data_IF_726053742322
#
_entry.id   IF_726053742322
#
_cell.length_a   1.000
_cell.length_b   1.000
_cell.length_c   1.000
_cell.angle_alpha   90.00
_cell.angle_beta   90.00
_cell.angle_gamma   90.00
#
_symmetry.space_group_name_H-M   'P 1'
#
loop_
_entity.id
_entity.type
_entity.pdbx_description
1 polymer ?
#
# COMPACT_ATOMS: atom_id res chain seq x y z
N UNK A 1 -7.05 -5.00 0.89
CA UNK A 1 -7.19 -3.52 0.69
C UNK A 1 -7.57 -2.67 1.64
N UNK A 2 -8.52 -2.60 2.08
CA UNK A 2 -9.02 -1.55 2.98
C UNK A 2 -8.31 -2.06 4.73
N UNK A 3 -8.10 -3.31 4.86
CA UNK A 3 -7.39 -3.35 6.28
C UNK A 3 -6.04 -2.29 6.57
N UNK A 4 -5.66 -1.86 5.30
CA UNK A 4 -4.47 -0.81 5.27
C UNK A 4 -4.59 0.73 5.77
N UNK A 5 -6.08 0.86 5.33
CA UNK A 5 -6.64 2.23 5.09
C UNK A 5 -7.69 2.43 5.85
N UNK A 6 -7.81 4.26 6.90
CA UNK A 6 -8.86 5.02 7.58
C UNK A 6 -9.15 5.05 6.97
N UNK A 7 -9.16 6.20 5.69
CA UNK A 7 -10.06 6.40 4.58
C UNK A 7 -9.97 6.27 3.68
N UNK A 8 -11.28 6.29 2.55
CA UNK A 8 -10.97 6.24 0.99
C UNK A 8 -11.85 7.53 1.04
N UNK A 9 -11.15 8.56 -0.23
CA UNK A 9 -12.51 9.70 -0.83
C UNK A 9 -11.98 9.63 -1.96
N UNK A 10 -13.50 9.24 -3.08
CA UNK A 10 -13.55 9.53 -4.65
C UNK A 10 -14.14 10.43 -4.68
N UNK A 11 -13.14 11.31 -5.50
CA UNK A 11 -13.97 12.36 -6.26
C UNK A 11 -14.10 12.71 -8.02
N UNK A 12 -15.29 12.80 -7.95
CA UNK A 12 -14.97 12.73 -9.92
C UNK A 12 -16.41 13.41 -10.26
N UNK A 13 -16.35 14.20 -11.08
CA UNK A 13 -17.39 14.85 -12.02
C UNK A 13 -18.54 13.55 -12.89
N UNK A 14 -19.82 13.44 -12.79
CA UNK A 14 -20.46 12.63 -13.22
C UNK A 14 -20.80 12.53 -14.84
N UNK A 15 -20.29 13.89 -15.25
CA UNK A 15 -20.48 14.21 -16.78
C UNK A 15 -19.46 13.90 -17.71
N UNK A 16 -17.81 13.14 -16.60
CA UNK A 16 -16.87 13.12 -17.20
C UNK A 16 -16.71 11.20 -17.63
N UNK A 17 -16.38 11.15 -19.11
CA UNK A 17 -16.25 9.98 -19.44
C UNK A 17 -15.15 9.21 -18.55
N UNK A 18 -14.41 9.61 -18.12
CA UNK A 18 -13.12 9.16 -17.79
C UNK A 18 -13.36 8.33 -15.90
N UNK A 19 -14.24 8.32 -15.57
CA UNK A 19 -14.93 8.08 -14.06
C UNK A 19 -14.98 6.32 -13.76
N UNK A 20 -14.46 5.52 -15.13
CA UNK A 20 -14.60 4.31 -15.28
C UNK A 20 -13.57 3.63 -13.80
N UNK A 21 -12.73 3.86 -13.75
CA UNK A 21 -11.76 4.07 -12.71
C UNK A 21 -12.15 4.12 -11.11
N UNK A 22 -12.98 5.28 -11.01
CA UNK A 22 -13.27 5.67 -10.05
C UNK A 22 -14.53 4.49 -9.46
N UNK A 23 -15.54 4.42 -10.38
CA UNK A 23 -16.41 3.37 -10.08
C UNK A 23 -16.38 1.85 -9.83
N UNK A 24 -15.29 1.09 -10.66
CA UNK A 24 -14.80 0.07 -9.98
C UNK A 24 -13.84 -0.38 -8.65
N UNK A 25 -13.84 1.27 -8.77
CA UNK A 25 -12.80 0.94 -7.19
C UNK A 25 -13.62 1.07 -6.30
N UNK A 26 -14.68 1.82 -6.32
CA UNK A 26 -15.63 2.23 -5.37
C UNK A 26 -16.28 1.01 -4.81
N UNK A 27 -16.56 -0.03 -6.62
CA UNK A 27 -17.37 -1.44 -5.87
C UNK A 27 -16.51 -2.81 -5.25
N UNK A 28 -14.82 -2.09 -5.56
CA UNK A 28 -14.12 -2.80 -4.90
C UNK A 28 -14.22 -2.45 -3.15
N UNK A 29 -14.11 -1.34 -2.91
CA UNK A 29 -14.64 -0.90 -1.64
C UNK A 29 -15.22 -1.05 -0.79
N UNK A 30 -16.74 -1.97 -1.89
CA UNK A 30 -18.23 -2.01 -1.43
C UNK A 30 -17.98 -3.67 -1.05
N UNK A 31 -16.65 -4.29 -2.20
CA UNK A 31 -17.21 -5.27 -1.75
C UNK A 31 -16.97 -6.62 -0.47
N UNK A 32 -18.10 -7.42 -0.34
CA UNK A 32 -18.29 -8.01 1.41
C UNK A 32 -16.80 -7.93 1.99
N UNK A 33 -16.33 -8.80 1.13
CA UNK A 33 -14.71 -9.31 1.89
C UNK A 33 -13.64 -7.83 1.95
N UNK A 34 -13.86 -7.13 1.38
CA UNK A 34 -13.42 -5.71 1.51
C UNK A 34 -13.63 -5.49 2.64
N UNK A 35 -15.06 -4.87 3.00
CA UNK A 35 -15.68 -4.04 4.41
C UNK A 35 -15.89 -5.24 5.80
N UNK A 36 -15.47 -6.50 5.65
CA UNK A 36 -14.95 -7.75 6.45
C UNK A 36 -13.29 -7.09 7.02
N UNK A 37 -12.73 -6.89 5.94
CA UNK A 37 -11.33 -6.49 6.14
C UNK A 37 -10.90 -5.67 7.08
N UNK A 38 -12.02 -4.61 6.80
CA UNK A 38 -11.67 -3.69 8.13
C UNK A 38 -13.16 -2.52 8.05
N UNK A 39 -14.21 -2.92 8.86
CA UNK A 39 -15.53 -2.40 8.83
C UNK A 39 -15.15 -0.62 9.37
N UNK A 40 -13.87 -0.11 10.09
CA UNK A 40 -13.83 1.38 10.28
C UNK A 40 -13.51 1.75 9.18
N UNK A 41 -12.91 1.42 8.05
CA UNK A 41 -12.84 2.24 6.85
C UNK A 41 -13.81 3.28 6.18
N UNK A 42 -13.63 4.88 6.11
CA UNK A 42 -14.80 5.71 5.79
C UNK A 42 -14.54 5.61 4.60
N UNK A 43 -15.53 5.39 3.62
CA UNK A 43 -15.47 5.25 1.99
C UNK A 43 -16.54 6.60 1.76
N UNK A 44 -15.90 7.63 1.17
CA UNK A 44 -16.63 8.67 1.23
C UNK A 44 -16.33 9.48 -0.55
N UNK A 45 -17.75 9.16 -1.04
CA UNK A 45 -17.70 9.76 -2.83
C UNK A 45 -18.45 11.11 -2.56
N UNK A 46 -17.03 12.04 -3.40
CA UNK A 46 -17.49 13.66 -3.66
C UNK A 46 -17.91 13.74 -5.19
N UNK A 47 -19.31 13.88 -5.00
CA UNK A 47 -19.83 14.07 -7.10
C UNK A 47 -19.41 15.72 -6.85
N UNK A 48 -18.62 15.86 -7.96
CA UNK A 48 -18.10 17.66 -8.53
C UNK A 48 -19.08 17.70 -9.36
N UNK A 49 -18.95 19.35 -10.19
CA UNK A 49 -19.34 19.77 -11.04
C UNK A 49 -18.38 20.38 -11.71
N UNK A 50 -17.35 20.70 -11.49
CA UNK A 50 -16.35 20.97 -12.06
C UNK A 50 -15.27 19.95 -13.14
N UNK A 51 -14.67 20.72 -14.07
CA UNK A 51 -13.85 19.93 -14.99
C UNK A 51 -12.43 18.86 -14.26
N UNK A 52 -12.33 19.21 -13.44
CA UNK A 52 -11.39 18.49 -12.38
C UNK A 52 -10.91 17.21 -13.02
N UNK A 53 -9.87 16.30 -13.42
CA UNK A 53 -10.10 15.08 -13.37
C UNK A 53 -10.69 14.31 -12.34
N UNK A 54 -11.03 12.62 -12.70
CA UNK A 54 -11.27 12.14 -11.14
C UNK A 54 -9.73 11.67 -10.18
N UNK A 55 -9.94 11.66 -9.28
CA UNK A 55 -9.49 11.56 -7.65
C UNK A 55 -9.78 10.10 -7.20
N UNK A 56 -8.83 9.64 -6.63
CA UNK A 56 -8.95 8.73 -5.64
C UNK A 56 -7.82 9.01 -4.30
N UNK A 57 -8.55 8.97 -3.42
CA UNK A 57 -7.24 9.60 -2.36
C UNK A 57 -7.94 8.85 -1.32
N UNK A 58 -6.10 7.87 -0.16
CA UNK A 58 -6.76 7.17 0.52
C UNK A 58 -6.05 7.85 1.65
N UNK A 59 -6.40 7.51 2.72
CA UNK A 59 -5.80 7.59 3.92
C UNK A 59 -5.42 6.66 4.62
N UNK A 60 -3.69 5.86 4.80
CA UNK A 60 -3.44 4.54 5.40
C UNK A 60 -3.76 4.94 7.09
N UNK A 61 -3.61 3.58 7.85
CA UNK A 61 -4.06 3.78 9.35
C UNK A 61 -3.18 3.87 10.66
N UNK A 62 -2.29 4.63 9.65
CA UNK A 62 -0.66 5.42 10.28
C UNK A 62 -0.90 7.22 9.97
N UNK A 63 -2.12 7.54 9.10
CA UNK A 63 -2.30 8.70 8.65
C UNK A 63 -1.54 9.43 7.61
N UNK A 64 -0.65 8.45 6.63
CA UNK A 64 -0.47 8.70 5.55
C UNK A 64 -1.15 9.33 4.70
N UNK A 65 -1.14 10.13 3.56
CA UNK A 65 -2.56 10.39 2.93
C UNK A 65 -1.45 10.26 1.32
N UNK A 66 -2.24 9.63 0.49
CA UNK A 66 -2.43 9.76 -1.05
C UNK A 66 -3.01 9.71 -1.90
N UNK A 67 -2.69 10.71 -2.91
CA UNK A 67 -4.08 10.63 -3.76
C UNK A 67 -3.58 10.19 -5.49
N UNK A 68 -4.28 9.34 -5.85
CA UNK A 68 -4.20 8.37 -6.83
C UNK A 68 -4.79 8.97 -8.51
N UNK A 69 -4.17 9.82 -9.65
CA UNK A 69 -5.08 10.09 -10.92
C UNK A 69 -5.67 8.49 -11.27
N UNK A 70 -7.48 8.77 -11.52
CA UNK A 70 -8.10 7.58 -11.39
C UNK A 70 -8.81 7.87 -12.96
N UNK A 71 -8.10 8.82 -14.07
CA UNK A 71 -8.12 8.85 -15.21
C UNK A 71 -7.66 8.17 -16.31
N UNK A 72 -6.13 7.68 -15.79
CA UNK A 72 -5.54 7.34 -17.25
C UNK A 72 -4.59 6.05 -16.03
N UNK A 73 -4.81 5.74 -15.07
CA UNK A 73 -4.98 4.26 -13.89
C UNK A 73 -6.38 3.73 -13.60
N UNK A 74 -5.68 2.78 -14.23
CA UNK A 74 -7.08 1.60 -13.80
C UNK A 74 -7.09 1.27 -12.40
N UNK A 75 -8.49 0.76 -12.13
CA UNK A 75 -8.57 0.74 -10.28
C UNK A 75 -7.98 -0.74 -9.77
N UNK A 76 -7.84 -1.23 -10.17
CA UNK A 76 -6.65 -2.66 -10.22
C UNK A 76 -4.96 -2.01 -9.95
N UNK A 77 -4.88 -1.52 -10.79
CA UNK A 77 -3.33 -0.98 -10.62
C UNK A 77 -3.47 -0.28 -9.06
N UNK A 78 -4.36 1.16 -9.27
CA UNK A 78 -4.34 1.53 -7.91
C UNK A 78 -4.52 0.51 -6.71
N UNK A 79 -5.72 -0.03 -6.86
CA UNK A 79 -5.16 -1.24 -5.68
C UNK A 79 -4.11 -2.16 -5.43
N UNK A 80 -3.01 -2.20 -6.34
CA UNK A 80 -1.65 -3.11 -6.32
C UNK A 80 -0.90 -2.08 -5.68
N UNK A 81 -1.07 -0.55 -5.89
CA UNK A 81 -0.51 0.62 -4.94
C UNK A 81 -0.36 0.53 -4.00
N UNK A 82 -1.73 0.44 -3.61
CA UNK A 82 -2.56 0.52 -2.20
C UNK A 82 -1.76 -0.13 -1.37
N UNK A 83 -1.79 -1.75 -1.97
CA UNK A 83 -1.97 -3.13 -1.03
C UNK A 83 -0.19 -2.87 -0.67
N UNK A 84 0.78 -2.66 -1.86
CA UNK A 84 2.29 -2.26 -1.85
C UNK A 84 2.70 -1.30 -0.61
N UNK A 85 2.16 -0.05 -0.64
CA UNK A 85 2.57 0.87 -0.07
C UNK A 85 2.02 0.38 1.44
N UNK A 86 0.90 0.08 1.55
CA UNK A 86 0.19 -0.83 3.08
C UNK A 86 1.14 -1.85 3.32
N UNK A 87 1.93 -3.13 2.90
CA UNK A 87 2.76 -3.61 3.00
C UNK A 87 3.97 -3.10 3.96
N UNK A 88 4.45 -1.84 2.87
CA UNK A 88 5.76 -1.01 3.41
C UNK A 88 5.64 -0.46 4.17
N UNK A 89 4.25 0.03 4.80
CA UNK A 89 3.95 1.03 6.00
C UNK A 89 4.19 0.05 7.60
N UNK A 90 3.48 -1.02 6.76
CA UNK A 90 2.62 -2.27 8.32
C UNK A 90 4.15 -3.33 8.77
N UNK A 91 4.97 -3.08 7.50
CA UNK A 91 6.73 -3.57 7.99
C UNK A 91 7.43 -2.68 8.53
N UNK A 92 7.55 -1.42 7.91
CA UNK A 92 8.06 -0.32 8.81
C UNK A 92 7.38 -0.28 10.12
N UNK A 93 6.27 -0.29 10.70
CA UNK A 93 5.46 0.25 12.01
C UNK A 93 6.25 -0.85 12.78
N UNK A 94 6.92 -2.42 12.39
CA UNK A 94 6.98 -3.52 12.92
C UNK A 94 8.46 -3.32 13.45
N UNK A 95 9.09 -3.26 12.24
CA UNK A 95 10.87 -2.91 12.62
C UNK A 95 10.75 -1.93 13.89
N UNK A 96 9.93 -0.49 13.55
CA UNK A 96 9.73 0.63 14.77
C UNK A 96 9.47 0.30 15.81
N UNK A 97 8.26 -0.86 16.37
CA UNK A 97 7.90 -1.10 17.49
C UNK A 97 8.82 -2.05 18.05
N UNK A 98 9.70 -3.14 17.16
CA UNK A 98 11.23 -3.70 17.98
C UNK A 98 12.48 -2.30 18.41
N UNK A 99 12.37 -1.65 18.17
CA UNK A 99 13.51 -0.42 18.02
C UNK A 99 14.38 -0.76 16.97
N UNK A 100 13.85 -1.68 16.28
CA UNK A 100 15.34 -1.61 14.85
C UNK A 100 14.86 -0.51 13.98
N UNK A 101 16.01 -0.21 13.21
CA UNK A 101 16.08 1.36 12.32
C UNK A 101 15.22 0.42 10.88
N UNK A 102 14.72 1.25 10.00
CA UNK A 102 14.21 1.29 9.12
C UNK A 102 14.51 2.13 7.66
N UNK A 103 14.66 1.77 6.62
CA UNK A 103 15.04 0.79 6.02
C UNK A 103 16.23 -0.17 6.76
N UNK A 104 16.45 -1.53 6.69
CA UNK A 104 17.07 -2.32 6.81
C UNK A 104 18.41 -2.20 5.15
N UNK A 105 19.16 -1.34 6.39
CA UNK A 105 20.53 -1.40 5.58
C UNK A 105 21.74 -2.05 5.40
N UNK A 106 21.85 -2.76 4.56
CA UNK A 106 22.82 -4.14 4.62
C UNK A 106 23.90 -3.24 4.15
N UNK A 107 25.53 -3.52 5.40
CA UNK A 107 26.74 -3.04 5.16
C UNK A 107 27.11 -3.42 3.99
N UNK A 108 27.96 -3.02 3.05
CA UNK A 108 28.68 -3.54 2.34
C UNK A 108 29.87 -4.62 2.07
N UNK A 109 30.44 -4.54 3.51
CA UNK A 109 31.20 -5.67 4.39
C UNK A 109 30.47 -6.58 4.34
N UNK A 110 29.23 -7.22 4.49
CA UNK A 110 28.31 -8.03 4.48
C UNK A 110 27.85 -8.63 3.10
N UNK A 111 27.75 -7.97 2.27
CA UNK A 111 27.84 -8.34 0.71
C UNK A 111 28.40 -9.16 -0.08
N UNK A 112 30.13 -8.88 0.55
CA UNK A 112 31.35 -9.06 -0.15
C UNK A 112 31.73 -10.70 0.46
N UNK A 113 30.81 -11.19 1.95
CA UNK A 113 31.29 -12.51 2.65
C UNK A 113 30.79 -13.61 1.69
N UNK A 114 31.19 -14.95 1.25
CA UNK A 114 31.22 -15.71 0.75
C UNK A 114 30.38 -16.74 1.60
N UNK A 115 28.90 -17.00 0.87
CA UNK A 115 27.76 -17.62 1.95
C UNK A 115 28.06 -19.03 2.24
N UNK A 116 28.32 -18.91 3.07
CA UNK A 116 28.86 -20.28 3.64
C UNK A 116 27.57 -20.74 4.45
N UNK A 117 26.91 -21.56 3.49
CA UNK A 117 25.59 -22.58 3.59
C UNK A 117 25.35 -22.99 4.61
N UNK A 118 24.48 -22.56 5.60
CA UNK A 118 24.36 -22.91 7.01
C UNK A 118 23.45 -23.57 6.60
N UNK A 119 23.25 -24.86 7.46
CA UNK A 119 22.34 -25.80 7.47
C UNK A 119 21.65 -25.08 8.41
N UNK A 120 19.98 -24.63 8.23
CA UNK A 120 19.02 -24.63 9.25
C UNK A 120 18.73 -25.18 10.24
N UNK A 121 19.07 -24.60 11.28
CA UNK A 121 18.72 -24.83 12.76
C UNK A 121 18.05 -23.68 13.93
N UNK A 122 17.08 -23.13 13.20
CA UNK A 122 16.16 -22.07 14.01
C UNK A 122 16.25 -20.67 14.51
N UNK A 123 17.21 -20.21 13.98
CA UNK A 123 17.01 -18.39 13.83
C UNK A 123 17.14 -17.75 12.56
N UNK A 124 17.19 -18.84 11.83
CA UNK A 124 16.66 -17.84 10.34
C UNK A 124 15.18 -18.03 10.10
N UNK A 125 14.81 -18.71 10.34
CA UNK A 125 13.62 -19.63 9.97
C UNK A 125 12.20 -17.79 9.79
N UNK A 126 12.30 -17.16 10.78
CA UNK A 126 11.75 -15.74 10.85
C UNK A 126 12.22 -14.29 9.20
N UNK A 127 13.48 -14.16 9.57
CA UNK A 127 14.07 -13.32 9.11
C UNK A 127 13.99 -13.01 7.48
N UNK A 128 13.86 -14.22 7.20
CA UNK A 128 14.00 -14.62 5.69
C UNK A 128 12.35 -14.24 5.34
N UNK A 129 11.45 -14.40 5.73
CA UNK A 129 9.91 -14.03 5.68
C UNK A 129 9.61 -13.00 5.44
N UNK A 130 10.29 -11.71 6.46
CA UNK A 130 10.32 -10.71 6.64
C UNK A 130 11.24 -9.75 5.49
N UNK A 131 12.31 -10.22 5.18
CA UNK A 131 13.19 -9.13 4.38
C UNK A 131 12.74 -9.54 2.55
N UNK A 132 11.95 -11.10 2.60
CA UNK A 132 11.67 -10.25 1.27
C UNK A 132 10.28 -9.73 -0.11
N UNK A 133 10.14 -9.19 1.42
CA UNK A 133 9.03 -7.44 1.00
C UNK A 133 9.38 -6.86 1.09
N UNK A 134 10.61 -6.28 1.50
CA UNK A 134 11.55 -4.68 2.02
C UNK A 134 12.63 -4.28 1.00
N UNK A 135 13.10 -5.13 0.34
CA UNK A 135 14.10 -4.69 -0.40
C UNK A 135 13.93 -3.55 -1.32
N UNK A 136 13.50 -2.40 -0.98
CA UNK A 136 13.54 -1.23 -1.90
C UNK A 136 15.26 -1.19 -2.51
N UNK A 137 15.78 -1.66 -3.46
CA UNK A 137 17.21 -0.90 -3.69
C UNK A 137 16.76 0.34 -4.43
N UNK A 138 17.58 1.07 -3.60
CA UNK A 138 17.72 3.09 -4.20
C UNK A 138 19.14 2.63 -4.81
N UNK A 139 19.16 2.86 -6.18
CA UNK A 139 20.38 3.79 -6.88
C UNK A 139 20.14 4.85 -6.71
N UNK A 140 21.80 5.47 -6.46
CA UNK A 140 22.31 6.92 -6.22
C UNK A 140 22.08 7.39 -7.82
#
# INVERSE_FOLDING_TARGET
MLKFLSKVKIEFNALDPRIASCMEFLAQCNAPKAKESNPSCQVQVKRRTDDHPPQITVTFVNGVEQTYDATNTPAQNIRSMILEKGQYLETEQMFRDAGEKWPVIIPDSELEQPFLGIKLVLYFGIWRTLVNSAILYVPS
#
